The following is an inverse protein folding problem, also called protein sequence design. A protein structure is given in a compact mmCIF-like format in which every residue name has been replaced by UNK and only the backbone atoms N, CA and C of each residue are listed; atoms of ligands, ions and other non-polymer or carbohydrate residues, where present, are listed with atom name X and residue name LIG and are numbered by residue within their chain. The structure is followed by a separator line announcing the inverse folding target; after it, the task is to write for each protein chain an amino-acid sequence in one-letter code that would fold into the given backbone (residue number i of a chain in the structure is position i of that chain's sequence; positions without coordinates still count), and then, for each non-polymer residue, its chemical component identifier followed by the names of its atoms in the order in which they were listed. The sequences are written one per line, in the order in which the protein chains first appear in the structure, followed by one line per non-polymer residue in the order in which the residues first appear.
data_IF_065427065807
#
_entry.id   IF_065427065807
#
_cell.length_a   1.000
_cell.length_b   1.000
_cell.length_c   1.000
_cell.angle_alpha   90.00
_cell.angle_beta   90.00
_cell.angle_gamma   90.00
#
_symmetry.space_group_name_H-M   'P 1'
#
loop_
_entity.id
_entity.type
_entity.pdbx_description
1 polymer ?
#
# COMPACT_ATOMS: atom_id res chain seq x y z
N UNK A 1 11.69 7.14 9.44
CA UNK A 1 11.21 7.07 8.65
C UNK A 1 10.12 6.08 8.80
N UNK A 2 9.29 6.59 7.90
CA UNK A 2 8.09 6.08 7.61
C UNK A 2 8.35 5.01 6.67
N UNK A 3 7.27 3.73 7.05
CA UNK A 3 8.00 2.16 6.45
C UNK A 3 6.67 2.24 5.55
N UNK A 4 7.23 1.34 4.24
CA UNK A 4 5.78 1.00 3.67
C UNK A 4 6.06 -0.33 2.95
N UNK A 5 4.63 -0.87 2.95
CA UNK A 5 4.83 -2.53 2.82
C UNK A 5 4.19 -2.59 1.84
N UNK A 6 4.71 -2.91 0.58
CA UNK A 6 4.58 -2.96 -0.16
C UNK A 6 4.43 -4.79 -1.47
N UNK A 7 3.13 -5.04 -1.67
CA UNK A 7 2.84 -6.63 -2.37
C UNK A 7 2.51 -6.53 -3.46
N UNK A 8 2.82 -7.33 -4.38
CA UNK A 8 2.95 -7.01 -6.14
C UNK A 8 3.18 -8.67 -6.66
N UNK A 9 2.83 -9.04 -7.52
CA UNK A 9 3.01 -9.83 -8.27
C UNK A 9 3.92 -9.95 -9.63
N UNK A 10 4.47 -8.76 -9.66
CA UNK A 10 5.45 -8.28 -11.04
C UNK A 10 6.42 -7.69 -9.69
N UNK A 11 7.42 -8.71 -10.11
CA UNK A 11 8.74 -8.89 -9.07
C UNK A 11 9.82 -7.14 -9.78
N UNK A 12 9.40 -7.09 -11.21
CA UNK A 12 10.29 -6.10 -11.06
C UNK A 12 9.64 -4.45 -11.12
N UNK A 13 8.78 -4.55 -10.57
CA UNK A 13 7.41 -3.56 -10.37
C UNK A 13 8.47 -3.09 -8.69
N UNK A 14 8.33 -4.85 -7.89
CA UNK A 14 8.85 -3.79 -6.86
C UNK A 14 10.04 -3.69 -6.44
N UNK A 15 11.11 -4.02 -7.47
CA UNK A 15 12.45 -3.70 -7.55
C UNK A 15 12.62 -2.02 -8.03
N UNK A 16 11.36 -1.31 -8.72
CA UNK A 16 11.39 -0.05 -9.00
C UNK A 16 10.43 0.84 -7.79
N UNK A 17 9.64 0.26 -7.33
CA UNK A 17 9.15 0.75 -6.34
C UNK A 17 10.06 0.76 -4.92
N UNK A 18 11.10 -0.10 -4.45
CA UNK A 18 11.60 -0.31 -3.41
C UNK A 18 12.66 1.02 -3.89
N UNK A 19 12.91 1.23 -5.00
CA UNK A 19 14.22 2.25 -5.75
C UNK A 19 13.42 3.75 -5.36
N UNK A 20 12.37 3.82 -5.72
CA UNK A 20 11.84 4.95 -6.40
C UNK A 20 11.45 5.46 -4.77
N UNK A 21 10.73 4.66 -3.79
CA UNK A 21 10.07 5.14 -2.48
C UNK A 21 11.49 5.37 -1.78
N UNK A 22 12.31 4.51 -1.83
CA UNK A 22 13.45 5.18 -0.59
C UNK A 22 14.09 6.02 -0.79
N UNK A 23 14.81 6.05 -2.29
CA UNK A 23 15.24 7.81 -2.62
C UNK A 23 14.43 8.87 -2.46
N UNK A 24 12.77 8.59 -1.51
CA UNK A 24 12.06 9.76 -1.44
C UNK A 24 11.80 9.26 0.14
N UNK A 25 13.01 8.62 0.71
CA UNK A 25 12.83 8.92 2.35
C UNK A 25 12.44 7.96 2.75
N UNK A 26 11.57 6.86 2.25
CA UNK A 26 10.90 5.81 2.95
C UNK A 26 11.42 4.50 3.33
N UNK A 27 11.37 3.90 4.03
CA UNK A 27 11.98 2.59 4.77
C UNK A 27 10.74 1.49 3.96
N UNK A 28 11.22 0.79 2.84
CA UNK A 28 10.33 0.07 2.12
C UNK A 28 10.61 -1.67 2.10
N UNK A 29 9.57 -2.48 2.69
CA UNK A 29 9.35 -3.81 2.53
C UNK A 29 8.38 -4.61 1.40
N UNK A 30 9.35 -5.07 0.95
CA UNK A 30 8.27 -5.90 -0.33
C UNK A 30 8.05 -6.92 -0.40
N UNK A 31 7.17 -7.51 -0.87
CA UNK A 31 6.72 -9.11 -0.47
C UNK A 31 6.10 -9.36 -1.55
N UNK A 32 6.11 -11.02 -2.12
CA UNK A 32 5.15 -11.57 -3.13
C UNK A 32 3.94 -11.64 -2.57
N UNK A 33 2.84 -11.83 -2.93
CA UNK A 33 1.31 -11.14 -3.00
C UNK A 33 1.05 -13.36 -1.87
N UNK A 34 0.24 -12.82 -0.64
CA UNK A 34 0.42 -13.72 0.27
C UNK A 34 -1.14 -12.87 1.00
N UNK A 35 -2.09 -14.36 1.22
CA UNK A 35 -3.20 -14.24 2.37
C UNK A 35 -2.69 -13.51 3.70
N UNK A 36 -1.49 -13.98 3.60
CA UNK A 36 -1.04 -14.30 5.51
C UNK A 36 -0.25 -12.87 5.84
N UNK A 37 -0.94 -11.71 5.84
CA UNK A 37 -0.34 -10.34 5.34
C UNK A 37 -0.42 -9.85 6.65
N UNK A 38 -1.41 -10.30 7.59
CA UNK A 38 -1.13 -10.05 9.03
C UNK A 38 0.41 -10.14 9.55
N UNK A 39 0.65 -11.32 9.37
CA UNK A 39 2.04 -12.03 9.99
C UNK A 39 3.31 -11.24 9.75
N UNK A 40 3.01 -10.20 7.92
CA UNK A 40 4.26 -9.66 7.63
C UNK A 40 3.70 -8.14 8.63
N UNK A 41 2.21 -7.41 8.57
CA UNK A 41 2.26 -6.48 9.68
C UNK A 41 2.75 -6.64 11.36
N UNK A 42 2.76 -7.95 11.57
CA UNK A 42 3.72 -8.02 12.82
C UNK A 42 4.79 -8.27 13.12
N UNK A 43 5.74 -8.57 11.94
CA UNK A 43 6.97 -8.29 12.00
C UNK A 43 7.09 -7.22 11.16
N UNK A 44 6.94 -6.23 10.30
CA UNK A 44 7.30 -5.09 9.78
C UNK A 44 7.13 -4.04 10.47
N UNK A 45 5.83 -3.98 11.27
CA UNK A 45 4.85 -3.11 11.19
C UNK A 45 4.67 -1.44 10.10
N UNK A 46 4.50 -1.75 9.23
CA UNK A 46 4.16 -0.53 8.39
C UNK A 46 3.31 0.36 8.51
N UNK A 47 3.95 1.43 7.74
CA UNK A 47 2.71 2.67 8.43
C UNK A 47 1.81 2.89 7.37
N UNK A 48 2.14 2.38 6.22
CA UNK A 48 1.35 2.17 5.19
C UNK A 48 1.54 0.85 4.00
N UNK A 49 0.53 0.67 3.60
CA UNK A 49 0.60 -0.77 2.47
C UNK A 49 -0.03 -0.50 1.36
N UNK A 50 1.16 -1.10 0.55
CA UNK A 50 0.52 -0.93 -0.85
C UNK A 50 0.26 -1.91 -1.76
N UNK A 51 -1.09 -2.25 -2.22
CA UNK A 51 -1.34 -3.78 -3.14
C UNK A 51 -2.01 -3.60 -3.85
N UNK A 52 -1.41 -4.50 -4.82
CA UNK A 52 -1.88 -4.43 -6.22
C UNK A 52 -3.67 -4.99 -5.87
N UNK A 53 -4.62 -4.88 -6.70
CA UNK A 53 -5.68 -5.53 -6.44
C UNK A 53 -5.86 -7.17 -6.96
N UNK A 54 -5.53 -7.49 -7.58
CA UNK A 54 -5.55 -8.67 -9.03
C UNK A 54 -4.01 -9.06 -8.34
N UNK A 55 -3.54 -10.24 -7.35
CA UNK A 55 -2.22 -10.26 -7.48
C UNK A 55 -2.43 -12.52 -7.86
N UNK A 56 -2.26 -12.84 -9.34
CA UNK A 56 -2.65 -13.71 -8.91
C UNK A 56 -3.75 -14.60 -8.15
N UNK A 57 -3.49 -15.34 -7.03
CA UNK A 57 -4.23 -16.04 -6.73
C UNK A 57 -4.71 -14.97 -5.42
N UNK A 58 -4.75 -13.85 -5.19
CA UNK A 58 -4.59 -13.73 -4.08
C UNK A 58 -5.56 -11.81 -4.29
N UNK A 59 -6.69 -11.67 -3.61
CA UNK A 59 -7.43 -10.41 -4.29
C UNK A 59 -6.94 -9.10 -3.01
N UNK A 60 -6.32 -8.59 -3.58
CA UNK A 60 -5.97 -7.14 -2.60
C UNK A 60 -6.78 -6.36 -2.21
N UNK A 61 -8.32 -6.34 -3.23
CA UNK A 61 -9.60 -5.89 -2.06
C UNK A 61 -10.09 -6.89 -1.01
N UNK A 62 -9.94 -8.04 -1.09
CA UNK A 62 -10.74 -8.68 -0.25
C UNK A 62 -9.72 -8.56 1.16
N UNK A 63 -8.09 -8.50 1.05
CA UNK A 63 -7.03 -8.09 1.66
C UNK A 63 -7.38 -7.08 2.47
N UNK A 64 -7.99 -5.88 1.87
CA UNK A 64 -7.97 -4.72 2.54
C UNK A 64 -8.86 -4.86 3.28
N UNK A 65 -10.20 -5.07 2.82
CA UNK A 65 -11.59 -5.30 3.59
C UNK A 65 -10.75 -5.89 4.58
N UNK A 66 -10.49 -7.09 4.86
CA UNK A 66 -10.25 -7.77 6.12
C UNK A 66 -9.44 -6.76 7.42
N UNK A 67 -8.39 -6.05 6.49
CA UNK A 67 -7.57 -4.78 7.51
C UNK A 67 -8.47 -4.10 7.81
N UNK A 68 -9.07 -3.41 7.27
CA UNK A 68 -10.12 -2.42 7.72
C UNK A 68 -11.45 -2.53 8.24
N UNK A 69 -11.27 -4.21 8.80
CA UNK A 69 -12.64 -4.46 9.87
C UNK A 69 -11.98 -5.20 10.90
N UNK A 70 -10.45 -5.13 11.14
CA UNK A 70 -10.08 -5.60 12.22
C UNK A 70 -9.58 -4.17 12.92
N UNK A 71 -9.53 -3.88 14.17
CA UNK A 71 -9.66 -3.19 15.40
C UNK A 71 -7.82 -2.76 15.25
N UNK A 72 -7.06 -3.82 15.24
CA UNK A 72 -5.81 -3.97 15.22
C UNK A 72 -4.94 -3.54 13.82
N UNK A 73 -5.72 -3.16 12.83
CA UNK A 73 -5.15 -3.12 11.52
C UNK A 73 -5.90 -1.62 10.52
N UNK A 74 -7.00 -1.68 11.30
CA UNK A 74 -8.05 -0.22 10.26
C UNK A 74 -7.35 0.74 9.82
N UNK A 75 -6.04 1.22 11.23
CA UNK A 75 -5.92 2.58 11.18
C UNK A 75 -4.35 2.83 9.74
N UNK A 76 -4.07 1.35 9.56
CA UNK A 76 -3.14 1.71 8.67
C UNK A 76 -3.57 2.19 7.20
N UNK A 77 -3.44 3.33 6.64
CA UNK A 77 -3.76 3.48 5.27
C UNK A 77 -3.31 2.45 4.12
N UNK A 78 -4.33 2.04 3.47
CA UNK A 78 -3.89 1.07 2.27
C UNK A 78 -4.42 1.76 0.70
N UNK A 79 -3.49 1.52 0.00
CA UNK A 79 -3.57 2.46 -1.24
C UNK A 79 -3.46 0.47 -2.16
N UNK A 80 -4.87 0.59 -3.03
CA UNK A 80 -4.72 -0.12 -4.02
C UNK A 80 -4.11 -0.45 -5.31
N UNK A 81 -3.43 -0.85 -6.02
CA UNK A 81 -3.09 -0.22 -7.77
C UNK A 81 -3.93 -1.04 -8.48
N UNK A 82 -4.14 -0.90 -9.48
CA UNK A 82 -5.49 -1.65 -10.83
C UNK A 82 -4.48 -0.87 -11.83
N UNK A 83 -4.98 -1.82 -12.93
CA UNK A 83 -4.71 -1.94 -14.35
C UNK A 83 -6.24 -1.88 -14.59
N UNK A 84 -7.06 -2.00 -14.30
CA UNK A 84 -8.33 -1.95 -14.53
C UNK A 84 -9.36 -0.44 -14.15
N UNK A 85 -9.48 0.72 -14.85
CA UNK A 85 -9.76 1.70 -14.01
C UNK A 85 -11.53 1.54 -14.08
N UNK A 86 -12.07 0.29 -14.29
CA UNK A 86 -13.15 0.00 -14.58
C UNK A 86 -13.91 -0.49 -13.35
N UNK A 87 -12.70 -1.37 -12.39
CA UNK A 87 -12.94 -1.71 -11.64
C UNK A 87 -13.09 -1.04 -10.06
N UNK A 88 -11.74 0.29 -10.53
CA UNK A 88 -11.70 1.35 -9.64
C UNK A 88 -13.36 2.00 -9.50
N UNK A 89 -14.03 2.33 -10.37
CA UNK A 89 -15.10 2.97 -10.33
C UNK A 89 -16.36 1.88 -10.00
N UNK A 90 -16.40 0.70 -10.66
CA UNK A 90 -17.59 0.05 -10.25
C UNK A 90 -17.68 -0.97 -9.15
N UNK A 91 -17.16 -0.95 -8.01
CA UNK A 91 -17.08 -1.88 -7.36
C UNK A 91 -16.62 -1.39 -6.03
N UNK A 92 -16.55 -0.09 -5.59
CA UNK A 92 -16.35 0.92 -4.55
C UNK A 92 -14.72 0.50 -4.29
N UNK A 93 -14.62 1.00 -2.85
CA UNK A 93 -13.09 1.02 -3.02
C UNK A 93 -12.53 0.32 -1.49
N UNK A 94 -13.49 -0.79 -1.42
CA UNK A 94 -13.04 -2.00 -0.72
C UNK A 94 -12.86 -1.67 0.77
N UNK A 95 -13.23 -0.46 1.26
CA UNK A 95 -12.69 0.66 2.36
C UNK A 95 -10.88 0.95 2.32
N UNK A 96 -10.54 0.83 1.16
CA UNK A 96 -9.17 1.09 1.19
C UNK A 96 -9.29 2.98 1.20
N UNK A 97 -7.88 3.53 1.05
CA UNK A 97 -7.79 4.86 1.17
C UNK A 97 -7.18 5.52 0.37
N UNK A 98 -6.91 4.84 -1.18
CA UNK A 98 -7.04 5.34 -2.45
C UNK A 98 -7.03 4.21 -3.24
N UNK A 99 -7.42 4.33 -4.59
CA UNK A 99 -7.02 3.51 -5.47
C UNK A 99 -6.29 3.89 -6.90
N UNK A 100 -4.78 3.72 -6.97
CA UNK A 100 -4.33 4.47 -7.89
C UNK A 100 -4.00 3.57 -9.30
N UNK A 101 -4.16 3.95 -10.56
CA UNK A 101 -4.29 3.24 -11.37
C UNK A 101 -2.63 2.68 -12.31
N UNK A 102 -2.10 1.87 -13.04
CA UNK A 102 -1.25 1.62 -13.39
C UNK A 102 -1.59 2.01 -15.02
N UNK A 103 -0.56 2.32 -15.79
CA UNK A 103 0.98 2.25 -14.93
C UNK A 103 1.01 3.70 -14.32
N UNK A 104 1.97 3.58 -13.00
CA UNK A 104 2.30 4.35 -11.77
C UNK A 104 2.57 5.56 -12.11
N UNK A 105 1.82 6.64 -12.42
CA UNK A 105 2.83 8.13 -11.61
C UNK A 105 3.35 7.79 -10.47
N UNK A 106 4.85 7.89 -10.59
CA UNK A 106 5.19 7.96 -8.76
C UNK A 106 5.55 9.22 -8.58
N UNK A 107 5.39 9.95 -8.87
CA UNK A 107 5.60 11.44 -8.12
C UNK A 107 3.92 11.78 -7.66
N UNK A 108 2.89 11.30 -8.39
CA UNK A 108 1.93 11.26 -7.65
C UNK A 108 1.40 10.51 -6.94
N UNK A 109 1.89 9.30 -7.06
CA UNK A 109 2.03 8.05 -5.62
C UNK A 109 2.84 8.77 -4.37
N UNK A 110 3.70 9.11 -4.57
CA UNK A 110 4.47 9.89 -3.40
C UNK A 110 3.49 10.94 -2.83
N UNK A 111 2.84 11.62 -3.69
CA UNK A 111 2.28 12.51 -2.85
C UNK A 111 1.42 12.44 -2.13
N UNK A 112 0.91 11.23 -2.80
CA UNK A 112 -0.52 10.79 -2.17
C UNK A 112 -0.36 9.62 -0.77
N UNK A 113 0.87 9.02 -0.76
CA UNK A 113 1.64 8.57 0.16
C UNK A 113 1.67 9.42 1.27
N UNK A 114 2.41 10.66 1.04
CA UNK A 114 2.38 12.18 2.59
C UNK A 114 1.57 12.38 2.54
N UNK A 115 0.54 12.04 2.12
CA UNK A 115 -0.82 12.63 2.62
C UNK A 115 -1.70 11.84 4.12
N UNK A 116 -1.27 10.79 3.07
CA UNK A 116 -2.19 9.46 4.01
C UNK A 116 -1.50 9.41 4.95
N UNK A 117 -0.10 9.49 5.46
CA UNK A 117 1.02 9.39 6.04
C UNK A 117 0.25 9.81 7.15
N UNK A 118 0.38 9.97 8.73
CA UNK A 118 -0.01 10.48 9.90
C UNK A 118 1.02 11.41 9.87
N UNK A 119 0.73 12.55 10.25
CA UNK A 119 1.38 13.89 10.42
C UNK A 119 2.25 14.65 11.23
N UNK A 120 2.10 13.96 12.65
CA UNK A 120 2.40 14.42 13.53
C UNK A 120 3.65 13.69 14.40
N UNK A 121 3.90 12.69 13.62
CA UNK A 121 5.50 12.09 14.20
C UNK A 121 6.58 13.35 13.70
N UNK A 122 6.49 13.84 12.49
CA UNK A 122 7.81 14.44 12.00
C UNK A 122 7.53 16.15 12.58
N UNK A 123 6.24 16.42 13.10
CA UNK A 123 6.32 18.11 13.84
C UNK A 123 6.68 17.84 15.14
N UNK A 124 6.58 16.45 15.89
CA UNK A 124 6.85 16.69 17.60
C UNK A 124 8.71 16.64 17.57
N UNK A 125 9.18 17.22 16.81
CA UNK A 125 10.62 17.54 16.93
C UNK A 125 11.16 18.97 16.95
N UNK A 126 10.04 19.72 16.14
CA UNK A 126 10.16 21.04 15.92
C UNK A 126 10.04 22.08 16.78
#
# INVERSE_FOLDING_TARGET
MSRILVLDDDQDLLVVMQEILALNGFDVVTSAPTYDINELILIHHPDLIIMDYLMNDVNGGELCSVLKNDLTTQHIPVILLSAYERIIQSLGNYGCDLFVAKPIDFSSLVYHINNLLPKGKDYEYH
#
